data_IF_813857101052
#
_entry.id   IF_813857101052
#
_cell.length_a   1.000
_cell.length_b   1.000
_cell.length_c   1.000
_cell.angle_alpha   90.00
_cell.angle_beta   90.00
_cell.angle_gamma   90.00
#
_symmetry.space_group_name_H-M   'P 1'
#
loop_
_entity.id
_entity.type
_entity.pdbx_description
1 polymer ?
#
# COMPACT_ATOMS: atom_id res chain seq x y z
N UNK A 1 -11.48 -12.58 5.74
CA UNK A 1 -10.33 -12.18 7.18
C UNK A 1 -10.89 -10.54 7.29
N UNK A 2 -10.87 -9.80 6.02
CA UNK A 2 -11.20 -8.03 6.58
C UNK A 2 -13.04 -8.31 7.31
N UNK A 3 -13.95 -8.49 6.20
CA UNK A 3 -15.45 -8.66 6.85
C UNK A 3 -15.31 -9.73 8.27
N UNK A 4 -14.94 -10.47 8.22
CA UNK A 4 -14.97 -11.56 9.42
C UNK A 4 -14.60 -10.92 10.71
N UNK A 5 -13.19 -9.54 10.33
CA UNK A 5 -13.20 -8.80 11.49
C UNK A 5 -14.46 -7.13 12.01
N UNK A 6 -15.56 -7.08 10.94
CA UNK A 6 -16.32 -6.22 10.89
C UNK A 6 -16.18 -4.97 10.09
N UNK A 7 -15.00 -5.18 9.20
CA UNK A 7 -13.77 -4.09 8.67
C UNK A 7 -14.77 -4.18 7.40
N UNK A 8 -15.06 -3.21 6.28
CA UNK A 8 -16.06 -3.24 5.72
C UNK A 8 -15.44 -2.31 4.43
N UNK A 9 -14.50 -1.42 4.70
CA UNK A 9 -13.36 -0.46 3.77
C UNK A 9 -13.80 -0.66 2.05
N UNK A 10 -13.51 -2.24 1.78
CA UNK A 10 -13.41 -2.73 0.70
C UNK A 10 -14.76 -2.92 0.28
N UNK A 11 -16.17 -3.68 0.88
CA UNK A 11 -16.76 -4.12 0.00
C UNK A 11 -17.59 -3.95 -0.75
N UNK A 12 -17.75 -2.21 -1.24
CA UNK A 12 -18.09 -1.67 -2.62
C UNK A 12 -17.11 -2.34 -3.82
N UNK A 13 -16.34 -1.96 -3.66
CA UNK A 13 -14.87 -2.37 -4.88
C UNK A 13 -14.85 -4.09 -4.72
N UNK A 14 -15.85 -4.95 -3.63
CA UNK A 14 -15.15 -6.12 -3.55
C UNK A 14 -16.54 -7.22 -4.52
N UNK A 15 -17.82 -6.70 -4.31
CA UNK A 15 -18.99 -6.86 -5.08
C UNK A 15 -19.24 -7.36 -5.98
N UNK A 16 -20.08 -8.24 -6.36
CA UNK A 16 -20.10 -8.45 -7.79
C UNK A 16 -20.46 -7.81 -9.06
N UNK A 17 -21.52 -7.00 -8.41
CA UNK A 17 -21.70 -5.78 -9.15
C UNK A 17 -20.47 -4.73 -9.84
N UNK A 18 -19.78 -4.48 -8.82
CA UNK A 18 -18.52 -3.49 -9.37
C UNK A 18 -17.51 -4.26 -9.87
N UNK A 19 -17.01 -5.74 -9.23
CA UNK A 19 -16.40 -6.22 -10.23
C UNK A 19 -16.69 -6.58 -11.73
N UNK A 20 -17.75 -6.57 -12.26
CA UNK A 20 -18.26 -6.75 -13.47
C UNK A 20 -18.64 -5.66 -14.17
N UNK A 21 -19.16 -4.61 -13.45
CA UNK A 21 -18.49 -3.32 -14.22
C UNK A 21 -17.38 -2.06 -14.69
N UNK A 22 -16.46 -3.03 -13.82
CA UNK A 22 -14.60 -2.71 -14.21
C UNK A 22 -13.67 -4.22 -14.84
N UNK A 23 -14.90 -4.87 -15.71
CA UNK A 23 -14.17 -6.00 -16.58
C UNK A 23 -13.51 -7.17 -15.49
N UNK A 24 -13.90 -7.68 -14.94
CA UNK A 24 -13.53 -8.23 -13.48
C UNK A 24 -14.48 -9.69 -13.55
N UNK A 25 -15.15 -10.03 -14.06
CA UNK A 25 -16.23 -10.73 -14.26
C UNK A 25 -15.35 -12.44 -13.77
N UNK A 26 -14.53 -12.84 -14.15
CA UNK A 26 -13.91 -13.91 -14.09
C UNK A 26 -13.58 -14.51 -12.66
N UNK A 27 -13.43 -13.16 -11.69
CA UNK A 27 -12.97 -13.23 -10.33
C UNK A 27 -14.03 -13.18 -8.97
N UNK A 28 -13.56 -13.53 -8.21
CA UNK A 28 -14.67 -14.38 -7.44
C UNK A 28 -15.17 -13.20 -7.01
N UNK A 29 -16.02 -13.47 -6.11
CA UNK A 29 -16.94 -11.88 -5.04
C UNK A 29 -15.68 -11.85 -3.50
N UNK A 30 -15.50 -10.50 -3.45
CA UNK A 30 -14.39 -10.66 -2.52
C UNK A 30 -13.10 -10.32 -2.56
N UNK A 31 -12.42 -10.86 -4.22
CA UNK A 31 -11.44 -10.93 -4.68
C UNK A 31 -11.00 -9.78 -5.79
N UNK A 32 -10.27 -8.50 -4.99
CA UNK A 32 -9.69 -7.55 -5.22
C UNK A 32 -8.77 -7.75 -6.22
N UNK A 33 -8.18 -8.94 -6.54
CA UNK A 33 -7.01 -9.63 -7.15
C UNK A 33 -5.75 -8.52 -6.25
N UNK A 34 -4.66 -8.24 -7.27
CA UNK A 34 -3.07 -7.85 -6.79
C UNK A 34 -3.30 -6.58 -6.34
N UNK A 35 -3.96 -6.25 -5.25
CA UNK A 35 -3.74 -4.81 -4.65
C UNK A 35 -2.73 -4.64 -3.71
N UNK A 36 -2.72 -3.51 -3.00
CA UNK A 36 -1.51 -2.92 -2.35
C UNK A 36 -0.75 -3.83 -1.59
N UNK A 37 -1.20 -4.94 -0.65
CA UNK A 37 -0.17 -6.04 -0.07
C UNK A 37 0.16 -6.74 -0.99
N UNK A 38 0.12 -7.44 -1.88
CA UNK A 38 0.45 -7.81 -3.07
C UNK A 38 1.60 -7.22 -3.53
N UNK A 39 1.31 -6.09 -4.23
CA UNK A 39 2.24 -5.00 -4.18
C UNK A 39 3.56 -4.75 -3.95
N UNK A 40 3.12 -5.24 -2.05
CA UNK A 40 4.21 -4.83 -1.27
C UNK A 40 5.04 -6.22 -0.93
N UNK A 41 4.29 -7.07 -1.54
CA UNK A 41 5.27 -8.34 -0.88
C UNK A 41 5.25 -9.21 -2.21
N UNK A 42 4.75 -8.56 -3.33
CA UNK A 42 5.17 -9.44 -4.66
C UNK A 42 4.82 -8.73 -5.78
N UNK A 43 5.86 -7.61 -5.56
CA UNK A 43 5.85 -6.67 -7.21
C UNK A 43 6.28 -6.96 -7.84
N UNK A 44 5.85 -7.13 -9.08
CA UNK A 44 6.45 -8.43 -10.09
C UNK A 44 5.81 -9.69 -10.13
N UNK A 45 5.46 -10.43 -9.35
CA UNK A 45 5.27 -11.51 -8.11
C UNK A 45 6.61 -12.57 -7.89
N UNK A 46 7.77 -11.61 -8.07
CA UNK A 46 9.10 -11.66 -6.83
C UNK A 46 9.24 -10.54 -6.22
N UNK A 47 9.28 -10.15 -6.13
CA UNK A 47 9.43 -8.49 -5.24
C UNK A 47 9.52 -8.20 -3.59
N UNK A 48 10.10 -8.75 -2.75
CA UNK A 48 9.39 -8.06 -2.02
C UNK A 48 10.01 -6.61 -1.15
N UNK A 49 9.34 -5.67 -1.42
CA UNK A 49 9.54 -4.36 -1.22
C UNK A 49 9.74 -3.75 -0.01
N UNK A 50 8.53 -4.51 0.82
CA UNK A 50 8.79 -4.29 2.11
C UNK A 50 10.15 -4.97 3.24
N UNK A 51 10.38 -5.88 2.79
CA UNK A 51 11.56 -6.53 3.25
C UNK A 51 13.08 -5.61 2.52
N UNK A 52 13.06 -5.60 1.43
CA UNK A 52 13.78 -4.63 0.72
C UNK A 52 13.96 -3.05 1.84
N UNK A 53 12.72 -2.57 2.13
CA UNK A 53 12.91 -0.86 2.97
C UNK A 53 13.16 -1.07 4.21
N UNK A 54 12.62 -2.48 4.84
CA UNK A 54 13.23 -2.69 6.12
C UNK A 54 14.86 -2.73 6.26
N UNK A 55 15.07 -3.19 5.21
CA UNK A 55 16.94 -3.77 5.33
C UNK A 55 17.25 -2.72 4.87
N UNK A 56 16.85 -2.24 3.79
CA UNK A 56 17.85 -0.64 3.80
C UNK A 56 17.94 0.09 4.96
N UNK A 57 16.76 0.91 5.46
CA UNK A 57 16.97 1.71 6.51
C UNK A 57 17.92 0.71 7.88
N UNK A 58 17.81 -0.35 8.06
CA UNK A 58 18.90 -1.25 8.49
C UNK A 58 20.40 -0.66 8.87
N UNK A 59 20.57 -1.40 7.24
CA UNK A 59 21.66 -1.53 6.72
C UNK A 59 22.58 -0.70 5.75
N UNK A 60 22.00 0.30 5.38
CA UNK A 60 21.82 1.23 4.51
C UNK A 60 21.14 2.55 4.59
N UNK A 61 20.72 3.51 5.41
CA UNK A 61 20.19 4.48 5.80
C UNK A 61 20.19 5.77 4.89
N UNK A 62 21.55 5.84 4.23
CA UNK A 62 21.60 6.43 3.38
C UNK A 62 21.48 6.58 2.27
N UNK A 63 20.62 4.90 1.96
CA UNK A 63 20.08 4.91 0.76
C UNK A 63 19.04 5.67 0.15
N UNK A 64 18.38 6.70 -1.13
CA UNK A 64 17.64 7.64 -1.92
C UNK A 64 16.92 6.91 -2.22
N UNK A 65 16.76 5.15 -2.26
CA UNK A 65 15.95 4.40 -2.96
C UNK A 65 15.16 3.65 -1.80
N UNK A 66 14.92 4.29 -0.59
CA UNK A 66 13.94 3.37 -0.01
C UNK A 66 12.85 3.66 -0.08
N UNK A 67 12.53 3.04 -1.15
CA UNK A 67 10.76 3.48 -1.49
C UNK A 67 9.75 2.17 -1.56
N UNK A 68 8.79 2.54 -1.25
CA UNK A 68 7.73 1.20 -0.89
C UNK A 68 6.42 1.92 -2.21
N UNK A 69 6.09 1.20 -2.94
CA UNK A 69 5.10 1.72 -4.06
C UNK A 69 3.78 0.39 -4.70
N UNK A 70 2.92 0.75 -4.46
CA UNK A 70 1.87 0.76 -5.38
C UNK A 70 1.24 0.62 -6.17
N UNK A 71 1.73 1.16 -7.09
CA UNK A 71 1.58 1.04 -8.14
C UNK A 71 2.39 0.40 -9.52
N UNK A 72 2.05 -0.42 -10.13
CA UNK A 72 2.47 -1.47 -10.91
C UNK A 72 1.70 -1.21 -12.25
N UNK A 73 2.06 -0.65 -13.27
CA UNK A 73 1.60 -0.39 -14.55
C UNK A 73 0.78 -1.10 -15.25
N UNK A 74 1.32 -2.59 -14.92
CA UNK A 74 1.37 -3.84 -15.97
C UNK A 74 0.52 -4.33 -15.42
N UNK A 75 0.13 -4.47 -14.12
CA UNK A 75 -1.07 -5.30 -13.60
C UNK A 75 -2.31 -4.10 -13.09
N UNK A 76 -2.02 -2.81 -12.69
CA UNK A 76 -3.27 -1.92 -12.38
C UNK A 76 -3.08 -0.76 -13.66
N UNK A 77 -4.12 -0.61 -13.85
CA UNK A 77 -4.41 0.69 -14.63
C UNK A 77 -5.23 1.76 -13.95
N UNK A 78 -5.85 1.31 -12.68
CA UNK A 78 -7.16 2.12 -12.05
C UNK A 78 -7.37 2.62 -11.08
N UNK A 79 -6.53 1.54 -9.64
CA UNK A 79 -7.07 1.69 -8.29
C UNK A 79 -5.41 2.28 -7.32
N UNK A 80 -4.49 1.70 -7.51
CA UNK A 80 -3.05 1.85 -6.82
C UNK A 80 -2.06 2.85 -7.20
N UNK A 81 -2.41 4.03 -7.09
CA UNK A 81 -1.19 5.25 -7.05
C UNK A 81 -0.88 5.79 -5.88
N UNK A 82 0.24 4.84 -4.91
CA UNK A 82 0.51 5.32 -3.92
C UNK A 82 1.74 4.81 -4.09
N UNK A 83 2.86 6.19 -2.98
CA UNK A 83 4.13 5.47 -3.47
C UNK A 83 4.74 6.44 -1.99
N UNK A 84 5.60 5.74 -1.46
CA UNK A 84 6.10 6.10 0.24
C UNK A 84 7.55 5.84 0.14
N UNK A 85 8.41 6.76 -0.42
CA UNK A 85 9.69 7.48 -0.16
C UNK A 85 10.11 6.99 1.67
N UNK A 86 10.92 6.62 2.30
CA UNK A 86 11.32 7.15 3.37
C UNK A 86 12.74 7.98 3.38
N UNK A 87 13.19 8.21 4.65
CA UNK A 87 14.18 9.03 5.07
C UNK A 87 15.00 8.81 6.33
N UNK A 88 16.21 8.97 6.69
CA UNK A 88 16.42 8.04 7.85
C UNK A 88 17.92 9.49 8.13
N UNK A 89 17.48 10.07 9.26
CA UNK A 89 18.37 11.46 9.60
C UNK A 89 18.82 11.39 11.18
N UNK A 90 19.56 11.45 11.51
CA UNK A 90 20.01 11.50 13.00
C UNK A 90 19.16 10.69 13.82
N UNK A 91 19.38 9.42 13.25
CA UNK A 91 17.92 8.60 14.10
C UNK A 91 16.90 8.27 14.17
N UNK A 92 15.83 8.82 13.59
CA UNK A 92 14.96 9.24 12.99
C UNK A 92 14.39 8.77 11.70
N UNK A 93 13.19 8.50 11.68
CA UNK A 93 12.80 7.57 10.20
C UNK A 93 11.76 8.85 9.72
N UNK A 94 11.58 9.16 8.73
CA UNK A 94 10.91 10.09 8.06
C UNK A 94 9.83 9.56 6.99
N UNK A 95 8.42 9.78 6.59
CA UNK A 95 7.64 8.78 5.40
C UNK A 95 7.05 9.95 4.94
N UNK A 96 8.04 9.96 3.55
CA UNK A 96 6.74 11.15 2.51
C UNK A 96 5.71 10.14 1.87
N UNK A 97 4.22 10.17 1.65
CA UNK A 97 3.37 9.56 1.23
C UNK A 97 2.78 10.57 -0.01
N UNK A 98 3.01 9.90 -1.20
CA UNK A 98 2.16 10.17 -2.18
C UNK A 98 1.01 9.99 -2.79
N UNK A 99 0.18 10.71 -2.76
CA UNK A 99 -1.68 10.23 -3.26
C UNK A 99 -1.72 10.79 -3.89
N UNK A 100 -2.23 10.08 -5.43
CA UNK A 100 -3.18 10.65 -6.78
C UNK A 100 -3.80 11.32 -6.74
N UNK A 101 -4.86 11.19 -5.41
CA UNK A 101 -6.52 11.15 -5.55
C UNK A 101 -6.83 11.42 -4.16
N UNK A 102 -7.03 11.86 -3.35
CA UNK A 102 -7.78 12.73 -2.04
C UNK A 102 -9.22 13.13 -1.98
N UNK A 103 -9.85 12.03 -0.91
CA UNK A 103 -11.09 12.51 -0.62
C UNK A 103 -10.91 13.17 0.54
N UNK A 104 -10.81 14.27 0.78
CA UNK A 104 -10.43 15.16 1.87
C UNK A 104 -11.42 14.74 3.02
N UNK A 105 -12.76 14.52 2.81
CA UNK A 105 -13.61 14.59 4.05
C UNK A 105 -13.61 13.33 4.54
N UNK A 106 -13.67 12.09 3.74
CA UNK A 106 -13.29 10.59 4.44
C UNK A 106 -12.45 10.06 4.12
N UNK A 107 -11.14 10.12 3.08
CA UNK A 107 -10.20 8.99 2.73
C UNK A 107 -9.17 9.99 3.58
N UNK A 108 -8.68 10.65 3.67
CA UNK A 108 -7.79 11.79 4.11
C UNK A 108 -7.27 11.10 5.71
N UNK A 109 -8.54 11.66 6.43
CA UNK A 109 -8.32 11.57 7.78
C UNK A 109 -7.90 10.06 7.88
N UNK A 110 -8.42 8.94 7.21
CA UNK A 110 -7.65 7.85 7.58
C UNK A 110 -6.38 7.67 6.73
N UNK A 111 -6.25 8.18 5.72
CA UNK A 111 -4.78 7.77 5.21
C UNK A 111 -3.60 8.20 6.16
N UNK A 112 -4.04 9.68 6.62
CA UNK A 112 -3.00 10.41 7.64
C UNK A 112 -2.88 9.12 8.39
N UNK A 113 -4.03 8.85 9.37
CA UNK A 113 -3.61 7.83 10.23
C UNK A 113 -3.02 6.23 10.06
N UNK A 114 -3.52 5.67 8.58
CA UNK A 114 -2.67 4.63 8.08
C UNK A 114 -1.29 4.71 8.08
N UNK A 115 -0.42 5.98 7.48
CA UNK A 115 0.78 6.13 6.97
C UNK A 115 1.82 6.19 8.50
N UNK A 116 0.87 7.11 8.99
CA UNK A 116 1.69 7.39 10.70
C UNK A 116 1.45 6.29 10.94
N UNK A 117 1.03 4.92 11.42
CA UNK A 117 1.00 4.30 12.06
C UNK A 117 1.93 3.42 11.18
N UNK A 118 1.98 3.07 9.75
CA UNK A 118 2.90 2.11 8.93
C UNK A 118 4.26 2.98 9.68
N UNK A 119 4.82 4.22 9.70
CA UNK A 119 6.16 4.57 9.57
C UNK A 119 6.32 4.47 10.87
N UNK A 120 5.42 4.64 12.48
CA UNK A 120 5.98 3.92 13.42
C UNK A 120 6.29 2.70 13.42
N UNK A 121 5.41 1.48 12.95
CA UNK A 121 5.62 0.34 12.95
C UNK A 121 7.37 0.06 11.86
N UNK A 122 7.19 0.61 11.29
CA UNK A 122 8.68 0.42 10.43
C UNK A 122 9.66 0.93 11.26
N UNK A 123 9.53 1.95 11.56
CA UNK A 123 10.76 2.53 12.90
C UNK A 123 10.77 1.58 14.20
N UNK A 124 9.71 0.99 14.28
CA UNK A 124 10.03 0.46 16.06
C UNK A 124 10.92 -1.11 15.50
N UNK A 125 10.78 -1.53 14.07
CA UNK A 125 11.31 -2.95 13.57
C UNK A 125 12.78 -2.88 13.19
N UNK A 126 13.20 -1.37 13.36
CA UNK A 126 14.58 -0.87 12.48
C UNK A 126 15.30 -0.56 13.49
#
# INVERSE_FOLDING_TARGET
VLQEKGIHIWDGNASREYLDSVGLAHREEGDLGPVYGFQWRHFGAEFDQLIDVIDKIKNNPDDRRIILSAWNPQISRRWLFLLAPFYVENGELSCQMYQRSADMGLGVPFDIASYSLLTYMIAQVC
#
